data_IF_910708054639
#
_entry.id   IF_910708054639
#
_cell.length_a   1.000
_cell.length_b   1.000
_cell.length_c   1.000
_cell.angle_alpha   90.00
_cell.angle_beta   90.00
_cell.angle_gamma   90.00
#
_symmetry.space_group_name_H-M   'P 1'
#
loop_
_entity.id
_entity.type
_entity.pdbx_description
1 polymer ?
#
# COMPACT_ATOMS: atom_id res chain seq x y z
N UNK A 1 9.90 -10.15 4.02
CA UNK A 1 9.76 -11.50 3.36
C UNK A 1 10.70 -12.15 2.76
N UNK A 2 11.24 -11.59 1.47
CA UNK A 2 11.69 -12.28 -0.03
C UNK A 2 13.39 -12.61 1.00
N UNK A 3 13.88 -11.48 1.60
CA UNK A 3 15.57 -12.13 2.16
C UNK A 3 15.62 -13.73 2.84
N UNK A 4 14.51 -13.38 3.60
CA UNK A 4 13.91 -14.75 4.84
C UNK A 4 13.78 -16.28 4.21
N UNK A 5 12.87 -15.60 2.63
CA UNK A 5 13.15 -17.01 1.92
C UNK A 5 13.94 -17.73 1.00
N UNK A 6 15.04 -16.32 0.90
CA UNK A 6 15.80 -16.83 0.17
C UNK A 6 17.21 -17.36 1.32
N UNK A 7 17.17 -17.03 2.42
CA UNK A 7 17.60 -17.80 3.94
C UNK A 7 17.03 -18.97 3.43
N UNK A 8 16.07 -19.21 4.10
CA UNK A 8 15.41 -20.29 4.24
C UNK A 8 15.90 -21.69 3.17
N UNK A 9 16.07 -21.17 1.65
CA UNK A 9 16.11 -22.33 0.63
C UNK A 9 17.79 -22.44 0.52
N UNK A 10 18.71 -21.43 1.14
CA UNK A 10 20.57 -21.16 0.88
C UNK A 10 20.72 -22.44 1.99
N UNK A 11 19.70 -22.46 3.04
CA UNK A 11 19.93 -23.51 3.85
C UNK A 11 19.91 -24.78 3.91
N UNK A 12 19.41 -25.22 2.51
CA UNK A 12 18.66 -26.52 2.21
C UNK A 12 19.01 -26.86 1.30
N UNK A 13 20.79 -25.69 0.99
CA UNK A 13 21.47 -26.66 -0.18
C UNK A 13 22.41 -27.34 0.00
N UNK A 14 23.22 -28.06 -0.49
CA UNK A 14 24.70 -29.33 -0.02
C UNK A 14 25.56 -28.91 -0.72
N UNK A 15 26.56 -27.97 -0.06
CA UNK A 15 26.57 -27.92 1.33
C UNK A 15 26.22 -26.37 1.30
N UNK A 16 25.59 -26.31 2.40
CA UNK A 16 25.03 -24.95 2.53
C UNK A 16 25.55 -23.91 2.58
N UNK A 17 25.64 -22.93 1.91
CA UNK A 17 26.50 -21.28 1.91
C UNK A 17 26.20 -20.38 3.13
N UNK A 18 26.77 -19.90 3.66
CA UNK A 18 26.45 -18.55 4.56
C UNK A 18 25.26 -18.16 4.56
N UNK A 19 24.34 -17.56 5.56
CA UNK A 19 23.34 -16.89 5.96
C UNK A 19 23.52 -15.73 4.65
N UNK A 20 22.65 -15.09 4.07
CA UNK A 20 22.77 -13.88 3.29
C UNK A 20 23.09 -12.60 4.50
N UNK A 21 23.96 -11.78 4.09
CA UNK A 21 23.78 -10.27 5.00
C UNK A 21 23.21 -9.65 4.12
N UNK A 22 22.41 -8.44 4.47
CA UNK A 22 21.76 -6.91 3.52
C UNK A 22 22.31 -6.67 2.88
N UNK A 23 23.78 -6.65 3.11
CA UNK A 23 24.79 -6.12 1.87
C UNK A 23 24.69 -6.92 0.66
N UNK A 24 24.88 -8.54 0.65
CA UNK A 24 24.61 -9.63 -0.24
C UNK A 24 23.17 -9.54 -0.48
N UNK A 25 22.28 -9.15 -0.11
CA UNK A 25 21.05 -9.04 -0.44
C UNK A 25 20.46 -7.98 -1.88
N UNK A 26 21.09 -6.87 -1.20
CA UNK A 26 21.22 -5.59 -1.60
C UNK A 26 22.38 -5.80 -3.24
N UNK A 27 23.38 -6.15 -3.19
CA UNK A 27 23.89 -7.01 -4.26
C UNK A 27 23.24 -7.86 -5.27
N UNK A 28 22.38 -8.70 -4.93
CA UNK A 28 21.95 -10.09 -5.30
C UNK A 28 20.45 -9.33 -5.95
N UNK A 29 20.00 -8.38 -5.23
CA UNK A 29 18.58 -7.52 -5.99
C UNK A 29 19.41 -6.74 -7.58
N UNK A 30 20.40 -5.87 -7.60
CA UNK A 30 20.81 -5.52 -8.30
C UNK A 30 21.10 -6.50 -9.43
N UNK A 31 21.72 -7.76 -9.61
CA UNK A 31 22.15 -8.73 -10.25
C UNK A 31 20.85 -9.13 -10.80
N UNK A 32 19.78 -8.74 -10.66
CA UNK A 32 18.37 -9.67 -10.61
C UNK A 32 17.36 -8.28 -11.72
N UNK A 33 17.98 -7.77 -12.57
CA UNK A 33 17.39 -6.88 -12.94
C UNK A 33 15.49 -6.80 -13.02
N UNK A 34 14.86 -8.21 -13.63
CA UNK A 34 13.73 -8.79 -13.78
C UNK A 34 12.94 -8.27 -12.21
N UNK A 35 13.38 -8.03 -11.37
CA UNK A 35 12.88 -7.73 -10.10
C UNK A 35 13.16 -6.28 -9.44
N UNK A 36 11.85 -5.63 -9.31
CA UNK A 36 11.72 -4.07 -8.77
C UNK A 36 11.25 -3.92 -7.63
N UNK A 37 11.57 -2.86 -6.85
CA UNK A 37 11.42 -2.44 -5.10
C UNK A 37 10.40 -1.30 -5.32
N UNK A 38 9.53 -1.72 -4.89
CA UNK A 38 8.43 -0.93 -4.98
C UNK A 38 8.34 -0.17 -3.61
N UNK A 39 8.18 0.53 -3.17
CA UNK A 39 7.67 1.92 -1.83
C UNK A 39 6.44 1.90 -2.01
N UNK A 40 5.22 0.84 -1.26
CA UNK A 40 3.91 1.39 -1.09
C UNK A 40 3.58 2.76 -0.39
N UNK A 41 2.47 3.08 -0.53
CA UNK A 41 2.39 4.32 0.32
C UNK A 41 1.26 3.75 1.05
N UNK A 42 2.14 4.38 2.29
CA UNK A 42 0.72 4.17 3.05
C UNK A 42 -0.68 4.06 3.10
N UNK A 43 -1.43 3.03 3.05
CA UNK A 43 -2.39 2.99 3.19
C UNK A 43 -3.34 3.38 4.79
N UNK A 44 -3.71 4.50 4.98
CA UNK A 44 -4.00 4.98 5.51
C UNK A 44 -5.43 3.55 6.35
N UNK A 45 -5.20 3.18 7.50
CA UNK A 45 -6.02 2.29 7.77
C UNK A 45 -7.22 1.87 7.34
N UNK A 46 -7.93 3.89 7.89
CA UNK A 46 -8.96 4.04 7.34
C UNK A 46 -9.93 3.79 6.00
N UNK A 47 -8.79 3.10 4.83
CA UNK A 47 -8.80 2.84 3.80
C UNK A 47 -9.41 1.39 3.83
N UNK A 48 -8.43 0.69 4.39
CA UNK A 48 -8.74 -0.96 4.33
C UNK A 48 -10.06 -1.44 5.30
N UNK A 49 -10.94 -0.66 5.63
CA UNK A 49 -12.32 -0.83 5.42
C UNK A 49 -12.61 -1.02 4.66
N UNK A 50 -12.79 -2.17 4.00
CA UNK A 50 -13.53 -2.51 2.58
C UNK A 50 -14.77 -1.88 2.54
N UNK A 51 -15.24 -0.54 1.91
CA UNK A 51 -16.07 -0.51 1.11
C UNK A 51 -16.55 -0.72 0.18
N UNK A 52 -17.46 -1.72 -0.16
CA UNK A 52 -18.08 -2.35 -0.60
C UNK A 52 -18.37 -1.33 -1.54
N UNK A 53 -18.81 -1.75 -3.46
CA UNK A 53 -19.16 -0.20 -4.13
C UNK A 53 -20.27 -0.63 -3.78
N UNK A 54 -21.52 -1.22 -3.27
CA UNK A 54 -22.64 -0.82 -2.47
C UNK A 54 -22.27 0.25 -1.29
N UNK A 55 -22.23 -0.09 -0.65
CA UNK A 55 -21.58 0.87 0.49
C UNK A 55 -21.33 2.37 0.23
N UNK A 56 -20.32 2.44 -0.74
CA UNK A 56 -19.79 4.07 -1.69
C UNK A 56 -21.32 4.36 -1.94
N UNK A 57 -21.97 3.63 -2.99
CA UNK A 57 -23.07 4.18 -3.42
C UNK A 57 -24.11 4.99 -2.44
N UNK A 58 -24.58 4.16 -1.49
CA UNK A 58 -25.34 3.97 -0.27
C UNK A 58 -25.08 5.38 0.78
N UNK A 59 -23.45 5.70 0.33
CA UNK A 59 -23.03 7.19 0.95
C UNK A 59 -23.39 7.82 0.50
N UNK A 60 -22.96 8.05 -0.80
CA UNK A 60 -23.35 9.07 -1.52
C UNK A 60 -24.74 9.61 -1.97
N UNK A 61 -25.72 8.62 -1.74
CA UNK A 61 -27.32 8.47 -1.97
C UNK A 61 -27.50 9.50 0.10
N UNK A 62 -27.02 9.09 0.99
CA UNK A 62 -27.30 10.14 2.18
C UNK A 62 -26.90 11.08 2.04
N UNK A 63 -25.35 11.25 1.65
CA UNK A 63 -25.29 12.47 1.46
C UNK A 63 -25.62 13.81 0.22
N UNK A 64 -26.24 13.12 -0.60
CA UNK A 64 -26.72 14.05 -1.57
C UNK A 64 -28.95 14.45 -0.78
N UNK A 65 -29.06 13.27 -0.48
CA UNK A 65 -30.49 13.96 0.82
C UNK A 65 -30.32 14.74 1.84
N UNK A 66 -29.05 14.50 2.69
CA UNK A 66 -28.93 15.54 3.91
C UNK A 66 -28.45 17.27 3.18
N UNK A 67 -27.64 17.36 2.07
CA UNK A 67 -27.74 18.60 1.25
C UNK A 67 -28.93 18.95 0.48
N UNK A 68 -29.67 18.55 0.32
CA UNK A 68 -30.80 18.67 0.02
C UNK A 68 -31.80 19.10 1.26
N UNK A 69 -31.79 18.32 2.43
CA UNK A 69 -32.74 18.56 3.88
C UNK A 69 -31.68 19.71 4.49
N UNK A 70 -30.71 20.17 3.75
CA UNK A 70 -29.88 21.46 4.95
C UNK A 70 -29.90 22.88 3.99
N UNK A 71 -30.42 22.55 2.58
CA UNK A 71 -30.20 23.42 1.57
C UNK A 71 -28.61 23.63 1.47
N UNK A 72 -27.75 22.82 1.44
CA UNK A 72 -26.31 22.99 0.93
C UNK A 72 -25.95 23.68 -0.25
N UNK A 73 -26.40 25.01 -0.73
CA UNK A 73 -26.29 24.77 -2.23
C UNK A 73 -25.00 25.41 -2.70
N UNK A 74 -24.05 25.63 -1.85
CA UNK A 74 -22.71 26.52 -2.06
C UNK A 74 -21.53 25.26 -1.40
N UNK A 75 -20.65 25.84 -1.62
CA UNK A 75 -19.33 24.85 -1.06
C UNK A 75 -18.75 25.60 -0.04
N UNK A 76 -19.08 26.95 0.03
CA UNK A 76 -18.83 27.65 1.37
C UNK A 76 -19.36 27.27 2.88
N UNK A 77 -20.67 26.55 2.55
CA UNK A 77 -21.42 25.77 3.71
C UNK A 77 -20.72 24.33 3.92
N UNK A 78 -19.85 23.77 3.02
CA UNK A 78 -18.93 22.53 3.33
C UNK A 78 -17.87 22.77 3.86
N UNK A 79 -17.28 22.43 5.30
CA UNK A 79 -16.26 22.67 6.13
C UNK A 79 -15.25 20.92 5.96
N UNK A 80 -14.34 21.45 5.20
CA UNK A 80 -13.32 20.05 5.01
C UNK A 80 -12.26 20.08 6.07
N UNK A 81 -12.65 19.47 7.05
CA UNK A 81 -11.52 19.15 7.94
C UNK A 81 -10.30 18.63 7.88
N UNK A 82 -10.00 18.21 6.53
CA UNK A 82 -9.21 16.83 6.20
C UNK A 82 -7.65 17.85 6.93
N UNK A 83 -7.48 19.15 6.39
CA UNK A 83 -6.72 19.76 7.12
C UNK A 83 -5.45 19.82 8.75
N UNK A 84 -6.23 19.21 9.31
CA UNK A 84 -5.58 18.85 10.82
C UNK A 84 -5.65 17.25 11.16
N UNK A 85 -4.96 16.27 9.87
CA UNK A 85 -4.36 15.73 9.86
C UNK A 85 -3.34 14.61 10.82
N UNK A 86 -4.16 14.42 12.19
CA UNK A 86 -3.37 13.71 13.02
C UNK A 86 -3.19 11.70 12.06
N UNK A 87 -2.21 11.62 11.74
CA UNK A 87 -2.02 9.93 11.49
C UNK A 87 -2.16 9.02 12.15
N UNK A 88 -3.01 8.95 13.30
CA UNK A 88 -3.36 7.43 14.07
C UNK A 88 -2.82 6.04 13.61
N UNK A 89 -2.08 5.67 13.44
CA UNK A 89 -2.58 3.91 13.23
C UNK A 89 -1.92 4.16 11.31
N UNK A 90 -1.05 4.88 10.92
CA UNK A 90 -0.97 4.26 9.60
C UNK A 90 0.55 3.36 9.93
N UNK A 91 -0.15 2.31 8.75
CA UNK A 91 0.77 1.07 8.73
C UNK A 91 2.56 1.78 7.80
N UNK A 92 3.49 1.99 8.24
CA UNK A 92 4.78 2.10 7.77
C UNK A 92 4.84 1.42 6.23
N UNK A 93 4.86 2.33 5.46
CA UNK A 93 4.83 2.23 3.95
C UNK A 93 5.96 0.84 3.52
N UNK A 94 5.32 -0.38 3.23
CA UNK A 94 6.00 -1.21 3.31
C UNK A 94 6.78 -1.20 1.78
N UNK A 95 8.53 -1.93 1.88
CA UNK A 95 9.05 -2.20 0.45
C UNK A 95 8.78 -3.80 -0.16
N UNK A 96 8.26 -3.45 -0.95
CA UNK A 96 7.82 -4.70 -1.69
C UNK A 96 8.64 -5.22 -3.01
N UNK A 97 9.29 -6.35 -2.99
CA UNK A 97 9.57 -6.80 -4.34
C UNK A 97 9.11 -7.76 -5.51
N UNK A 98 8.92 -7.49 -6.74
CA UNK A 98 7.85 -7.15 -7.58
C UNK A 98 8.52 -7.93 -8.98
N UNK A 99 8.04 -8.76 -10.25
CA UNK A 99 9.01 -8.93 -10.91
C UNK A 99 8.49 -7.42 -11.46
N UNK A 100 9.54 -7.45 -12.75
CA UNK A 100 9.30 -6.23 -13.71
C UNK A 100 7.96 -5.89 -14.67
N UNK A 101 7.70 -7.05 -15.00
CA UNK A 101 6.02 -6.93 -15.79
C UNK A 101 4.76 -6.30 -15.11
N UNK A 102 4.80 -7.36 -13.27
CA UNK A 102 3.72 -6.16 -12.65
C UNK A 102 4.02 -4.64 -12.69
N UNK A 103 4.84 -4.07 -12.67
CA UNK A 103 5.32 -2.84 -12.60
C UNK A 103 4.82 -1.92 -13.67
N UNK A 104 4.54 -2.63 -14.78
CA UNK A 104 4.30 -2.16 -16.54
C UNK A 104 2.88 -1.72 -16.79
N UNK A 105 1.79 -2.41 -15.80
CA UNK A 105 0.40 -2.36 -15.73
C UNK A 105 -0.24 -1.76 -14.96
N UNK A 106 0.55 -0.55 -14.30
CA UNK A 106 0.44 0.75 -13.60
C UNK A 106 0.98 2.01 -13.72
N UNK A 107 0.38 2.19 -15.18
CA UNK A 107 -0.01 3.36 -15.85
C UNK A 107 -0.95 3.57 -16.45
#
# INVERSE_FOLDING_TARGET
MVMSAITHLRAKMNPPPPAPTKRWFVSWLKKNPMLHTIHTKPISYARLDLHTEESVKEWFADLYKTVGEFEIDNGKKILNMDESGARVGCPTGETVIVPTEVCQGLH
#
